data_IF_302828125030
#
_entry.id   IF_302828125030
#
_cell.length_a   1.000
_cell.length_b   1.000
_cell.length_c   1.000
_cell.angle_alpha   90.00
_cell.angle_beta   90.00
_cell.angle_gamma   90.00
#
_symmetry.space_group_name_H-M   'P 1'
#
loop_
_entity.id
_entity.type
_entity.pdbx_description
1 polymer ?
#
# COMPACT_ATOMS: atom_id res chain seq x y z
N UNK A 1 -24.93 -35.71 -58.83
CA UNK A 1 -26.06 -34.10 -58.00
C UNK A 1 -25.19 -34.14 -56.75
N UNK A 2 -24.30 -33.49 -56.66
CA UNK A 2 -23.42 -33.46 -54.99
C UNK A 2 -24.42 -32.56 -53.93
N UNK A 3 -24.39 -32.87 -52.96
CA UNK A 3 -24.97 -32.48 -52.03
C UNK A 3 -24.04 -31.54 -50.89
N UNK A 4 -24.21 -30.15 -50.52
CA UNK A 4 -23.04 -29.31 -50.17
C UNK A 4 -23.59 -29.46 -48.37
N UNK A 5 -22.47 -29.88 -47.67
CA UNK A 5 -22.72 -30.13 -45.96
C UNK A 5 -22.73 -28.22 -45.88
N UNK A 6 -23.24 -28.09 -45.08
CA UNK A 6 -23.32 -26.62 -45.01
C UNK A 6 -22.78 -27.02 -43.29
N UNK A 7 -21.43 -26.97 -42.67
CA UNK A 7 -20.86 -26.71 -41.54
C UNK A 7 -21.22 -25.52 -40.99
N UNK A 8 -22.04 -25.90 -40.15
CA UNK A 8 -22.16 -24.75 -39.22
C UNK A 8 -20.97 -24.45 -38.21
N UNK A 9 -20.46 -23.81 -38.33
CA UNK A 9 -19.01 -23.27 -37.07
C UNK A 9 -20.18 -22.49 -36.28
N UNK A 10 -19.86 -22.89 -34.97
CA UNK A 10 -20.69 -22.28 -33.68
C UNK A 10 -19.27 -21.62 -32.96
N UNK A 11 -19.06 -20.33 -33.28
CA UNK A 11 -18.18 -19.70 -32.29
C UNK A 11 -18.81 -19.47 -31.09
N UNK A 12 -17.94 -20.05 -29.82
CA UNK A 12 -18.27 -19.73 -28.55
C UNK A 12 -17.72 -18.35 -28.40
N UNK A 13 -18.32 -17.41 -28.37
CA UNK A 13 -17.69 -16.22 -27.38
C UNK A 13 -17.92 -16.45 -25.83
N UNK A 14 -16.46 -17.14 -25.53
CA UNK A 14 -16.03 -17.18 -24.21
C UNK A 14 -15.96 -15.67 -23.62
N UNK A 15 -17.00 -15.11 -22.97
CA UNK A 15 -16.99 -13.70 -22.53
C UNK A 15 -16.14 -13.91 -21.01
N UNK A 16 -14.48 -13.89 -21.01
CA UNK A 16 -14.05 -13.93 -19.82
C UNK A 16 -15.02 -12.70 -18.84
N UNK A 17 -15.85 -13.19 -17.87
CA UNK A 17 -16.26 -13.03 -16.60
C UNK A 17 -15.11 -11.82 -16.19
N UNK A 18 -15.17 -10.73 -16.77
CA UNK A 18 -14.10 -9.96 -15.95
C UNK A 18 -14.88 -9.72 -14.51
N UNK A 19 -14.26 -10.51 -13.57
CA UNK A 19 -14.69 -10.72 -12.17
C UNK A 19 -14.40 -8.90 -11.40
N UNK A 20 -15.47 -8.26 -10.77
CA UNK A 20 -15.36 -6.96 -10.25
C UNK A 20 -16.01 -7.27 -9.28
N UNK A 21 -15.64 -7.28 -7.92
CA UNK A 21 -16.38 -7.07 -6.91
C UNK A 21 -15.92 -5.56 -6.09
N UNK A 22 -17.63 -5.06 -6.53
CA UNK A 22 -18.24 -3.89 -6.38
C UNK A 22 -17.83 -3.46 -4.89
N UNK A 23 -17.18 -4.09 -3.92
CA UNK A 23 -17.76 -3.96 -2.47
C UNK A 23 -16.33 -4.54 -1.72
N UNK A 24 -15.32 -4.13 -2.23
CA UNK A 24 -13.96 -4.37 -1.91
C UNK A 24 -13.62 -4.05 -0.59
N UNK A 25 -13.17 -4.92 0.28
CA UNK A 25 -12.80 -5.01 1.65
C UNK A 25 -11.34 -4.84 1.87
N UNK A 26 -10.44 -3.81 2.35
CA UNK A 26 -9.08 -3.64 1.98
C UNK A 26 -8.58 -4.03 3.76
N UNK A 27 -7.77 -4.64 3.88
CA UNK A 27 -7.06 -4.85 5.75
C UNK A 27 -5.96 -3.96 4.85
N UNK A 28 -5.95 -3.35 6.45
CA UNK A 28 -4.84 -2.45 6.92
C UNK A 28 -3.97 -2.54 7.90
N UNK A 29 -2.82 -3.19 8.04
CA UNK A 29 -2.11 -3.38 8.78
C UNK A 29 -2.20 -2.19 10.34
N UNK A 30 -2.90 -3.02 11.60
CA UNK A 30 -1.93 -2.03 12.83
C UNK A 30 -0.41 -1.94 12.97
N UNK A 31 -0.04 -1.24 13.52
CA UNK A 31 1.11 -0.90 14.16
C UNK A 31 1.24 -0.59 15.11
N UNK A 32 2.15 -1.14 16.28
CA UNK A 32 3.28 -0.83 17.96
C UNK A 32 2.81 0.71 18.27
N UNK A 33 2.49 1.05 19.23
CA UNK A 33 2.67 2.42 19.67
C UNK A 33 3.46 2.52 20.73
N UNK A 34 4.57 2.89 19.66
CA UNK A 34 6.04 3.45 20.38
C UNK A 34 6.23 4.60 20.84
N UNK A 35 5.43 5.59 21.16
CA UNK A 35 5.16 6.55 21.43
C UNK A 35 5.12 6.92 22.60
N UNK A 36 5.94 7.02 23.63
CA UNK A 36 6.02 7.33 24.88
C UNK A 36 4.98 8.72 25.34
N UNK A 37 4.80 9.28 24.74
CA UNK A 37 4.06 10.83 24.81
C UNK A 37 2.48 10.25 24.72
N UNK A 38 2.33 9.10 24.19
CA UNK A 38 0.65 8.55 23.93
C UNK A 38 0.32 7.91 25.63
N UNK A 39 1.37 7.11 25.59
CA UNK A 39 1.25 6.65 27.21
C UNK A 39 0.00 6.61 28.30
N UNK A 40 -0.70 8.08 28.52
CA UNK A 40 -1.59 8.29 29.05
C UNK A 40 -2.81 8.10 28.70
N UNK A 41 -2.86 8.25 27.57
CA UNK A 41 -4.02 7.62 26.53
C UNK A 41 -4.34 6.30 26.35
N UNK A 42 -3.42 5.18 26.33
CA UNK A 42 -3.87 4.01 25.94
C UNK A 42 -3.99 3.15 26.69
N UNK A 43 -4.92 1.91 26.34
CA UNK A 43 -4.85 0.24 27.59
C UNK A 43 -3.54 0.24 26.83
N UNK A 44 -2.95 -0.68 27.73
CA UNK A 44 -1.63 -1.33 28.42
C UNK A 44 -1.16 -2.00 27.16
N UNK A 45 -1.65 -2.71 26.17
CA UNK A 45 -1.00 -3.02 25.07
C UNK A 45 -1.69 -2.73 23.52
N UNK A 46 -1.42 -2.01 23.02
CA UNK A 46 -2.18 -0.95 22.11
C UNK A 46 -1.54 -1.28 20.43
N UNK A 47 -2.03 -1.60 19.47
CA UNK A 47 -1.71 -1.11 18.11
C UNK A 47 -2.23 0.29 17.58
N UNK A 48 -2.13 0.89 16.98
CA UNK A 48 -2.98 1.80 16.04
C UNK A 48 -2.79 1.58 14.25
N UNK A 49 -3.80 2.40 13.88
CA UNK A 49 -3.78 2.75 12.45
C UNK A 49 -4.16 4.60 12.80
N UNK A 50 -3.49 5.06 11.87
CA UNK A 50 -3.54 6.62 11.62
C UNK A 50 -4.62 6.75 10.03
N UNK A 51 -5.57 7.55 10.80
CA UNK A 51 -7.31 7.72 10.57
C UNK A 51 -7.30 8.01 9.26
N UNK A 52 -5.66 8.52 8.08
CA UNK A 52 -5.59 8.80 6.72
C UNK A 52 -5.50 7.75 5.64
N UNK A 53 -4.68 7.03 6.21
CA UNK A 53 -4.51 5.33 5.40
C UNK A 53 -6.43 5.14 5.49
N UNK A 54 -7.13 5.04 6.37
CA UNK A 54 -8.65 4.72 6.15
C UNK A 54 -9.49 5.43 5.48
N UNK A 55 -9.26 7.00 5.38
CA UNK A 55 -10.02 7.90 5.21
C UNK A 55 -9.86 7.93 3.28
N UNK A 56 -8.43 7.33 3.08
CA UNK A 56 -7.91 7.72 1.74
C UNK A 56 -8.45 6.25 1.03
N UNK A 57 -8.44 5.10 1.69
CA UNK A 57 -9.11 3.81 0.96
C UNK A 57 -10.29 3.97 1.16
N UNK A 58 -11.26 4.90 1.82
CA UNK A 58 -13.03 5.07 1.97
C UNK A 58 -13.39 6.22 1.22
N UNK A 59 -12.57 7.39 0.67
CA UNK A 59 -12.58 7.90 -0.43
C UNK A 59 -12.49 7.27 -2.09
N UNK A 60 -11.85 5.88 -2.09
CA UNK A 60 -11.58 5.27 -3.26
C UNK A 60 -12.44 4.64 -3.73
N UNK A 61 -13.74 3.86 -2.97
CA UNK A 61 -14.68 3.15 -2.29
C UNK A 61 -14.42 2.38 -2.25
N UNK A 62 -13.68 1.87 -1.18
CA UNK A 62 -13.15 0.29 -0.30
C UNK A 62 -13.59 0.83 1.01
N UNK A 63 -14.00 -0.60 1.59
CA UNK A 63 -14.36 -0.77 3.00
C UNK A 63 -13.10 -1.43 3.93
N UNK A 64 -13.28 -0.76 4.77
CA UNK A 64 -11.74 -1.24 6.04
C UNK A 64 -11.68 -2.35 6.93
N UNK A 65 -10.98 -3.47 7.66
CA UNK A 65 -10.82 -3.97 8.28
C UNK A 65 -9.61 -3.52 8.82
N UNK A 66 -9.00 -3.46 9.92
CA UNK A 66 -7.76 -3.61 10.78
C UNK A 66 -7.16 -5.15 10.66
N UNK A 67 -5.93 -5.06 10.19
CA UNK A 67 -5.44 -6.30 10.19
C UNK A 67 -4.28 -6.26 11.25
N UNK A 68 -4.30 -7.07 12.80
CA UNK A 68 -3.59 -6.98 13.90
C UNK A 68 -2.54 -7.54 13.91
N UNK A 69 -1.37 -6.93 14.21
CA UNK A 69 0.18 -7.85 13.96
C UNK A 69 0.08 -8.48 15.34
N UNK A 70 1.36 -9.32 15.22
CA UNK A 70 1.35 -10.29 15.98
C UNK A 70 0.37 -11.54 15.86
N UNK A 71 -0.04 -11.79 15.51
CA UNK A 71 -0.64 -12.89 15.12
C UNK A 71 0.06 -14.02 14.60
N UNK A 72 -1.05 -15.36 14.44
CA UNK A 72 -0.11 -16.36 13.69
C UNK A 72 -0.46 -16.43 12.18
N UNK A 73 0.48 -17.21 11.41
CA UNK A 73 0.53 -17.39 10.22
C UNK A 73 -1.07 -17.51 9.42
N UNK A 74 -1.38 -18.55 10.44
CA UNK A 74 -3.06 -18.67 10.50
C UNK A 74 -4.41 -18.09 10.50
N UNK A 75 -3.99 -16.38 11.54
CA UNK A 75 -4.49 -15.06 11.45
C UNK A 75 -4.48 -14.77 9.82
N UNK A 76 -3.28 -14.30 9.99
CA UNK A 76 -3.12 -14.13 8.28
C UNK A 76 -3.31 -14.40 6.86
N UNK A 77 -3.33 -15.87 6.84
CA UNK A 77 -4.08 -16.57 6.01
C UNK A 77 -5.24 -15.96 6.14
N UNK A 78 -6.21 -16.21 7.06
CA UNK A 78 -7.58 -16.39 6.94
C UNK A 78 -7.85 -14.61 6.73
N UNK A 79 -7.29 -14.27 7.20
CA UNK A 79 -7.20 -12.09 6.45
C UNK A 79 -7.18 -12.57 5.06
N UNK A 80 -5.90 -13.19 4.60
CA UNK A 80 -5.92 -12.89 3.24
C UNK A 80 -7.10 -13.39 2.57
N UNK A 81 -7.70 -14.60 2.45
CA UNK A 81 -8.71 -15.45 2.43
C UNK A 81 -9.69 -14.57 2.71
N UNK A 82 -10.41 -13.70 2.84
CA UNK A 82 -11.22 -12.82 3.61
C UNK A 82 -11.42 -11.33 2.91
N UNK A 83 -10.16 -10.65 2.45
CA UNK A 83 -10.07 -9.44 2.39
C UNK A 83 -9.88 -9.44 0.89
N UNK A 84 -9.74 -8.54 0.37
CA UNK A 84 -9.73 -8.66 -1.17
C UNK A 84 -8.16 -7.37 -1.71
N UNK A 85 -7.22 -7.51 -0.85
CA UNK A 85 -5.96 -6.68 -0.38
C UNK A 85 -5.31 -6.00 0.71
N UNK A 86 -4.21 -5.81 0.54
CA UNK A 86 -3.56 -5.38 2.01
C UNK A 86 -3.17 -4.15 1.75
N UNK A 87 -3.03 -3.13 2.75
CA UNK A 87 -2.17 -1.84 2.96
C UNK A 87 -2.00 -2.22 4.13
N UNK A 88 0.11 -1.84 3.89
CA UNK A 88 0.93 -1.75 5.01
C UNK A 88 1.01 -0.05 4.91
N UNK A 89 0.99 0.45 6.15
CA UNK A 89 1.26 1.43 6.34
C UNK A 89 2.51 2.13 6.83
N UNK A 90 2.50 3.66 6.40
CA UNK A 90 3.67 4.30 6.99
C UNK A 90 3.97 4.17 8.83
N UNK A 91 5.05 4.44 9.29
CA UNK A 91 5.44 4.48 10.54
C UNK A 91 7.00 4.43 11.15
N UNK A 92 7.49 3.91 12.60
CA UNK A 92 8.40 4.50 12.93
C UNK A 92 9.02 3.11 13.15
N UNK A 93 8.46 1.91 13.20
CA UNK A 93 8.82 0.71 14.08
C UNK A 93 10.06 -0.11 13.09
N UNK A 94 10.89 -1.06 14.03
CA UNK A 94 12.27 -1.10 13.53
C UNK A 94 11.95 -2.18 12.72
N UNK A 95 13.00 -2.29 11.82
CA UNK A 95 13.31 -3.15 10.75
C UNK A 95 13.09 -4.46 11.40
N UNK A 96 12.94 -4.91 12.24
CA UNK A 96 13.35 -6.67 12.56
C UNK A 96 12.27 -7.41 12.38
N UNK A 97 11.64 -8.20 11.67
CA UNK A 97 11.16 -8.75 11.08
C UNK A 97 10.35 -10.25 12.27
N UNK A 98 11.06 -10.38 13.44
CA UNK A 98 11.09 -11.48 14.21
C UNK A 98 9.53 -10.67 15.49
N UNK A 99 9.31 -9.57 15.23
CA UNK A 99 8.46 -8.77 15.92
C UNK A 99 7.51 -7.69 15.39
N UNK A 100 5.92 -7.20 15.58
CA UNK A 100 5.24 -6.13 14.90
C UNK A 100 4.98 -6.16 13.50
N UNK A 101 4.60 -4.93 13.97
CA UNK A 101 4.58 -5.04 11.78
C UNK A 101 5.13 -5.09 10.87
N UNK A 102 6.60 -5.46 11.60
CA UNK A 102 7.65 -5.84 10.75
C UNK A 102 7.40 -7.57 10.29
N UNK A 103 7.30 -8.03 11.05
CA UNK A 103 6.72 -9.34 11.15
C UNK A 103 5.28 -9.70 10.43
N UNK A 104 4.50 -9.34 10.90
CA UNK A 104 3.53 -8.97 10.19
C UNK A 104 3.34 -8.94 8.67
N UNK A 105 4.00 -7.90 7.84
CA UNK A 105 4.41 -7.51 6.68
C UNK A 105 5.24 -9.06 5.86
N UNK A 106 6.16 -9.74 6.68
CA UNK A 106 6.64 -10.46 6.26
C UNK A 106 5.39 -11.74 5.96
N UNK A 107 4.86 -11.75 7.02
CA UNK A 107 3.81 -13.37 6.75
C UNK A 107 3.06 -12.77 5.54
N UNK A 108 2.17 -11.66 5.53
CA UNK A 108 1.32 -11.57 4.57
C UNK A 108 2.30 -11.20 3.04
N UNK A 109 3.33 -10.68 3.10
CA UNK A 109 3.65 -10.85 1.59
C UNK A 109 3.88 -11.93 1.23
N UNK A 110 4.55 -13.06 2.33
CA UNK A 110 4.90 -14.81 1.30
C UNK A 110 3.63 -15.49 1.40
N UNK A 111 2.13 -15.08 2.18
CA UNK A 111 1.05 -15.63 2.15
C UNK A 111 0.11 -14.64 0.78
N UNK A 112 0.58 -13.69 0.19
CA UNK A 112 -0.01 -13.40 -0.82
C UNK A 112 0.65 -13.90 -1.98
N UNK A 113 1.88 -13.63 -1.75
CA UNK A 113 2.70 -14.33 -3.03
C UNK A 113 2.31 -15.50 -3.35
N UNK A 114 2.15 -16.21 -2.23
CA UNK A 114 1.69 -18.03 -2.98
C UNK A 114 0.01 -17.86 -3.11
N UNK A 115 -0.78 -16.82 -2.96
CA UNK A 115 -2.16 -17.22 -3.57
C UNK A 115 -1.71 -16.63 -5.04
N UNK A 116 -1.14 -15.29 -5.42
CA UNK A 116 -0.92 -14.92 -6.43
C UNK A 116 -0.26 -15.80 -7.41
N UNK A 117 0.89 -16.88 -7.27
CA UNK A 117 1.70 -17.99 -7.94
C UNK A 117 0.32 -18.99 -7.86
N UNK A 118 -0.84 -19.07 -7.41
CA UNK A 118 -1.93 -20.02 -7.51
C UNK A 118 -2.62 -19.71 -8.74
N UNK A 119 -2.55 -18.45 -9.18
CA UNK A 119 -3.18 -17.61 -10.04
C UNK A 119 -4.27 -16.56 -9.80
N UNK A 120 -4.26 -16.99 -8.19
CA UNK A 120 -5.47 -15.38 -7.97
C UNK A 120 -5.06 -14.20 -7.94
N UNK A 121 -5.72 -12.95 -7.77
CA UNK A 121 -5.02 -11.59 -8.06
C UNK A 121 -5.36 -11.02 -6.59
N UNK A 122 -4.15 -10.77 -5.72
CA UNK A 122 -4.12 -10.16 -4.84
C UNK A 122 -3.00 -9.50 -4.00
N UNK A 123 -3.84 -7.96 -4.76
CA UNK A 123 -2.58 -6.43 -4.08
C UNK A 123 -2.26 -6.17 -2.89
N UNK A 124 -1.03 -6.03 -3.04
CA UNK A 124 -0.93 -5.31 -1.32
C UNK A 124 -0.13 -4.05 -1.71
N UNK A 125 -0.32 -3.15 -1.22
CA UNK A 125 0.20 -1.66 -1.46
C UNK A 125 0.89 -1.08 -0.23
N UNK A 126 2.29 -1.02 -0.49
CA UNK A 126 3.27 -0.49 0.57
C UNK A 126 3.17 1.19 0.83
N UNK A 127 3.35 1.92 1.53
CA UNK A 127 3.50 3.56 1.98
C UNK A 127 4.83 3.47 3.10
N UNK A 128 5.76 4.58 2.85
CA UNK A 128 6.81 4.39 3.67
C UNK A 128 7.30 3.30 4.43
N UNK A 129 7.36 2.96 5.54
CA UNK A 129 7.79 1.84 6.06
C UNK A 129 7.03 0.97 5.51
N UNK A 130 5.78 0.54 4.89
CA UNK A 130 5.32 -0.56 4.09
C UNK A 130 6.07 -0.93 3.21
N UNK A 131 6.81 0.59 2.29
CA UNK A 131 7.88 0.74 1.04
C UNK A 131 8.90 -0.48 1.61
N UNK A 132 9.56 -0.43 2.48
CA UNK A 132 10.61 -0.57 3.14
C UNK A 132 10.71 -1.83 3.62
N UNK A 133 9.32 -2.59 4.39
CA UNK A 133 9.10 -3.59 4.98
C UNK A 133 9.21 -4.69 3.44
N UNK A 134 8.17 -4.27 2.28
CA UNK A 134 7.87 -5.17 1.49
C UNK A 134 9.13 -5.24 0.32
N UNK A 135 9.94 -4.73 0.61
CA UNK A 135 11.77 -4.50 -0.10
C UNK A 135 11.93 -6.02 0.88
N UNK A 136 12.36 -5.59 2.17
CA UNK A 136 12.96 -6.45 3.55
C UNK A 136 12.73 -7.88 3.45
N UNK A 137 10.99 -7.79 2.90
CA UNK A 137 10.76 -9.49 3.27
C UNK A 137 10.43 -9.79 1.84
N UNK A 138 11.42 -9.37 0.62
CA UNK A 138 11.43 -9.86 -0.51
C UNK A 138 12.90 -10.39 -0.68
N UNK A 139 13.58 -10.16 0.53
CA UNK A 139 15.38 -10.73 0.20
C UNK A 139 15.41 -11.62 1.53
N UNK A 140 14.63 -11.83 2.07
CA UNK A 140 14.73 -12.43 3.30
C UNK A 140 15.09 -11.90 4.65
N UNK A 141 14.15 -10.96 4.89
CA UNK A 141 14.76 -10.19 6.13
C UNK A 141 15.64 -9.16 5.83
N UNK A 142 16.95 -9.37 5.08
CA UNK A 142 17.73 -8.96 5.03
C UNK A 142 17.63 -6.87 4.80
N UNK A 143 17.88 -6.03 5.25
CA UNK A 143 18.02 -4.73 5.03
C UNK A 143 18.62 -3.58 4.22
N UNK A 144 18.22 -3.40 3.24
CA UNK A 144 18.88 -2.45 1.94
C UNK A 144 18.89 -1.53 2.08
N UNK A 145 18.19 -0.49 3.02
CA UNK A 145 18.25 0.93 3.16
C UNK A 145 19.77 1.69 3.79
N UNK A 146 19.42 2.75 3.45
CA UNK A 146 20.91 3.54 3.46
C UNK A 146 19.57 5.16 4.32
N UNK A 147 20.58 5.33 5.02
CA UNK A 147 20.46 6.93 5.70
C UNK A 147 20.00 7.72 4.69
N UNK A 148 19.10 8.67 4.94
CA UNK A 148 18.93 9.59 3.70
C UNK A 148 18.02 10.89 4.68
N UNK A 149 18.04 11.79 4.11
CA UNK A 149 17.75 13.24 4.59
C UNK A 149 16.70 13.49 3.66
N UNK A 150 15.33 13.35 3.52
CA UNK A 150 14.32 13.15 3.21
C UNK A 150 12.85 13.43 4.01
N UNK A 151 12.57 14.14 5.08
CA UNK A 151 12.00 14.84 6.27
C UNK A 151 11.50 16.01 6.56
N UNK A 152 10.40 15.78 6.37
CA UNK A 152 9.32 16.99 5.98
C UNK A 152 9.63 18.00 4.48
N UNK A 153 9.73 16.95 3.34
CA UNK A 153 9.94 17.71 2.25
C UNK A 153 8.78 17.25 1.21
N UNK A 154 8.70 17.99 0.21
CA UNK A 154 7.61 17.77 -0.93
C UNK A 154 8.42 17.85 -2.21
N UNK A 155 8.00 16.71 -2.83
CA UNK A 155 9.01 16.40 -4.16
C UNK A 155 7.91 16.11 -5.18
N UNK A 156 8.19 16.71 -6.81
CA UNK A 156 7.68 15.85 -7.35
C UNK A 156 8.48 14.60 -7.83
N UNK A 157 8.16 13.68 -8.84
CA UNK A 157 8.53 12.29 -8.68
C UNK A 157 9.16 12.50 -10.10
N UNK A 158 10.66 11.99 -10.14
CA UNK A 158 11.46 11.78 -11.32
C UNK A 158 10.94 9.97 -12.03
N UNK A 159 9.72 10.01 -13.10
CA UNK A 159 10.44 9.00 -14.28
C UNK A 159 11.26 8.42 -14.43
N UNK A 160 11.40 7.02 -14.38
CA UNK A 160 12.85 6.10 -14.78
C UNK A 160 12.54 6.10 -16.33
N UNK A 161 13.45 6.32 -17.33
CA UNK A 161 13.20 6.59 -18.48
C UNK A 161 12.30 5.22 -19.10
N UNK A 162 11.72 4.59 -20.36
CA UNK A 162 10.98 4.15 -20.46
C UNK A 162 9.88 2.98 -19.23
N UNK A 163 9.74 3.78 -18.10
CA UNK A 163 8.67 2.89 -17.41
C UNK A 163 7.34 3.55 -17.40
N UNK A 164 7.17 4.48 -18.15
CA UNK A 164 5.94 4.98 -18.41
C UNK A 164 5.00 4.00 -18.93
N UNK A 165 5.18 3.10 -19.90
CA UNK A 165 4.22 2.18 -20.89
C UNK A 165 4.83 0.60 -20.14
N UNK A 166 5.49 0.49 -19.32
CA UNK A 166 5.96 -0.74 -18.62
C UNK A 166 5.20 -0.64 -16.82
N UNK A 167 4.96 0.57 -16.19
CA UNK A 167 4.58 0.72 -14.90
C UNK A 167 2.72 0.19 -15.23
N UNK A 168 2.73 -0.83 -14.37
CA UNK A 168 1.30 -0.71 -13.77
C UNK A 168 0.37 0.57 -14.22
N UNK A 169 1.23 1.39 -12.62
CA UNK A 169 0.59 2.79 -12.18
C UNK A 169 0.65 3.75 -13.69
N UNK A 170 1.58 4.42 -13.95
CA UNK A 170 1.93 5.10 -14.96
C UNK A 170 0.78 4.74 -16.23
N UNK A 171 1.21 3.56 -16.81
CA UNK A 171 0.13 3.33 -18.13
C UNK A 171 -0.74 3.58 -18.36
N UNK A 172 -1.49 3.53 -17.15
CA UNK A 172 -2.90 3.91 -16.63
C UNK A 172 -2.94 5.21 -16.08
N UNK A 173 -2.38 5.81 -15.50
CA UNK A 173 -2.37 6.92 -14.65
C UNK A 173 -3.33 8.32 -16.11
N UNK A 174 -4.11 9.15 -15.64
CA UNK A 174 -4.37 10.19 -16.75
C UNK A 174 -3.32 11.15 -16.82
N UNK A 175 -3.09 11.56 -18.03
CA UNK A 175 -1.72 12.58 -18.29
C UNK A 175 -1.94 13.84 -17.38
N UNK A 176 -2.91 14.72 -17.12
CA UNK A 176 -3.04 15.42 -15.84
C UNK A 176 -2.57 15.13 -14.54
N UNK A 177 -3.18 14.18 -14.10
CA UNK A 177 -2.48 13.65 -12.68
C UNK A 177 -1.08 13.15 -12.80
N UNK A 178 -0.76 12.48 -14.20
CA UNK A 178 1.03 12.42 -14.55
C UNK A 178 1.72 13.52 -14.53
N UNK A 179 1.23 15.09 -15.12
CA UNK A 179 1.66 15.46 -15.60
C UNK A 179 2.23 16.53 -13.90
N UNK A 180 1.06 16.62 -12.96
CA UNK A 180 1.10 17.04 -11.60
C UNK A 180 1.93 16.37 -11.33
N UNK A 181 2.44 14.95 -11.01
CA UNK A 181 3.18 14.21 -10.09
C UNK A 181 4.29 14.41 -11.02
N UNK A 182 4.66 14.49 -12.37
CA UNK A 182 6.06 14.78 -12.90
C UNK A 182 6.47 16.50 -12.53
N UNK A 183 6.10 16.83 -12.34
CA UNK A 183 6.50 18.56 -12.40
C UNK A 183 5.87 19.15 -11.07
N UNK A 184 5.48 18.74 -9.95
CA UNK A 184 5.35 19.65 -9.22
C UNK A 184 5.17 18.95 -7.45
N UNK A 185 5.96 19.57 -6.80
CA UNK A 185 6.41 19.00 -5.57
C UNK A 185 4.91 18.69 -4.64
N UNK A 186 4.22 17.68 -4.62
CA UNK A 186 3.37 17.00 -4.23
C UNK A 186 3.18 15.93 -3.81
N UNK A 187 4.62 15.07 -3.44
CA UNK A 187 4.46 14.25 -2.89
C UNK A 187 4.96 14.02 -1.16
N UNK A 188 4.83 14.17 -0.30
CA UNK A 188 4.77 14.23 0.92
C UNK A 188 5.97 13.21 1.29
N UNK A 189 7.28 13.63 1.97
CA UNK A 189 8.21 12.77 2.47
C UNK A 189 8.56 13.19 3.98
N UNK A 190 8.60 11.34 4.40
CA UNK A 190 9.12 12.05 5.92
C UNK A 190 9.55 10.97 6.49
N UNK A 191 10.57 10.24 5.69
CA UNK A 191 11.79 9.14 5.25
C UNK A 191 13.05 9.85 6.24
N UNK A 192 13.29 8.80 6.77
CA UNK A 192 15.19 8.73 7.13
C UNK A 192 16.07 7.25 6.65
N UNK A 193 15.60 7.08 6.08
CA UNK A 193 15.99 5.59 5.65
C UNK A 193 15.51 5.57 3.92
N UNK A 194 16.19 5.59 2.49
CA UNK A 194 16.02 5.20 1.87
C UNK A 194 17.13 3.67 0.68
N UNK A 195 16.17 4.14 -0.46
CA UNK A 195 16.93 2.32 -1.01
C UNK A 195 17.50 3.21 -2.02
N UNK A 196 18.94 3.21 -2.30
CA UNK A 196 19.24 3.26 -3.55
C UNK A 196 19.40 2.61 -4.43
N UNK A 197 19.44 3.07 -5.95
CA UNK A 197 19.65 2.01 -7.55
C UNK A 197 20.77 1.36 -6.88
N UNK A 198 22.53 1.94 -6.09
CA UNK A 198 23.43 0.68 -6.29
C UNK A 198 22.62 -0.35 -5.08
N UNK A 199 22.58 0.03 -4.06
CA UNK A 199 22.01 -0.86 -2.81
C UNK A 199 20.78 -1.96 -3.42
N UNK A 200 19.97 -1.42 -4.16
CA UNK A 200 18.89 -2.26 -5.18
C UNK A 200 19.31 -3.61 -5.49
N UNK A 201 20.22 -3.02 -6.63
CA UNK A 201 21.04 -4.10 -7.25
C UNK A 201 21.76 -4.68 -6.59
N UNK A 202 22.64 -4.60 -5.87
CA UNK A 202 23.46 -5.19 -5.33
C UNK A 202 23.06 -6.58 -4.29
N UNK A 203 21.61 -5.89 -3.85
CA UNK A 203 20.95 -6.60 -2.70
C UNK A 203 19.99 -8.02 -3.81
N UNK A 204 19.97 -7.63 -5.60
CA UNK A 204 19.09 -8.74 -6.38
C UNK A 204 17.58 -8.26 -6.19
N UNK A 205 17.32 -7.04 -5.24
CA UNK A 205 15.80 -6.18 -5.40
C UNK A 205 15.30 -6.72 -6.66
N UNK A 206 16.25 -6.22 -8.01
CA UNK A 206 15.62 -5.92 -9.47
C UNK A 206 15.41 -7.65 -10.03
N UNK A 207 15.71 -8.44 -8.92
CA UNK A 207 14.93 -9.46 -9.64
C UNK A 207 13.55 -9.95 -9.23
N UNK A 208 13.06 -9.27 -8.04
CA UNK A 208 11.79 -9.27 -8.22
C UNK A 208 10.86 -8.11 -8.69
N UNK A 209 11.07 -6.62 -8.43
CA UNK A 209 10.68 -5.34 -8.28
C UNK A 209 11.26 -4.47 -9.58
N UNK A 210 10.43 -4.08 -10.43
CA UNK A 210 10.95 -2.82 -10.56
C UNK A 210 10.55 -1.34 -10.38
N UNK A 211 12.04 -0.76 -10.41
CA UNK A 211 12.20 0.50 -10.10
C UNK A 211 11.65 1.64 -10.79
N UNK A 212 10.59 1.90 -10.34
CA UNK A 212 9.50 3.12 -11.24
C UNK A 212 9.97 4.87 -11.10
N UNK A 213 10.30 5.14 -9.94
CA UNK A 213 10.65 6.53 -10.03
C UNK A 213 11.61 6.90 -8.99
N UNK A 214 12.54 7.83 -9.41
CA UNK A 214 13.62 8.43 -8.34
C UNK A 214 13.49 9.59 -7.72
N UNK A 215 14.15 9.83 -6.71
CA UNK A 215 13.65 11.26 -6.03
C UNK A 215 15.12 11.88 -5.31
N UNK A 216 15.36 12.76 -4.81
CA UNK A 216 16.94 13.12 -4.28
C UNK A 216 16.40 13.99 -3.36
N UNK A 217 16.67 13.31 -2.14
CA UNK A 217 16.97 13.85 -0.85
C UNK A 217 17.63 16.03 -0.94
N UNK A 218 17.58 15.98 0.62
CA UNK A 218 17.99 17.27 0.63
C UNK A 218 19.59 17.26 0.44
N UNK A 219 20.16 16.61 0.52
CA UNK A 219 21.52 16.14 0.50
C UNK A 219 21.95 15.64 -0.86
N UNK A 220 21.00 15.75 -1.91
CA UNK A 220 21.39 15.37 -3.09
C UNK A 220 22.05 13.84 -3.36
N UNK A 221 21.34 13.02 -2.52
CA UNK A 221 21.42 11.00 -2.42
C UNK A 221 20.02 10.98 -3.24
N UNK A 222 20.34 9.89 -4.75
CA UNK A 222 19.13 10.08 -5.40
C UNK A 222 19.05 8.58 -4.84
N UNK A 223 17.62 8.06 -4.58
CA UNK A 223 16.51 7.22 -3.97
C UNK A 223 15.37 7.07 -4.85
N UNK A 224 15.19 5.50 -4.85
CA UNK A 224 13.90 4.83 -5.31
C UNK A 224 12.57 5.18 -4.62
N UNK A 225 11.89 6.27 -5.31
CA UNK A 225 10.34 6.61 -4.18
C UNK A 225 9.27 5.58 -4.94
N UNK A 226 9.19 4.76 -5.95
CA UNK A 226 8.41 4.11 -5.97
C UNK A 226 8.58 2.51 -6.82
N UNK A 227 8.24 1.02 -6.00
CA UNK A 227 8.40 0.14 -6.99
C UNK A 227 7.25 -0.84 -7.03
N UNK A 228 7.90 -1.84 -8.52
CA UNK A 228 6.55 -2.79 -8.60
C UNK A 228 6.85 -3.86 -8.63
N UNK A 229 6.05 -4.54 -7.84
CA UNK A 229 6.53 -6.25 -8.39
C UNK A 229 6.48 -6.54 -9.93
N UNK A 230 7.38 -7.42 -10.86
CA UNK A 230 7.27 -7.62 -11.68
C UNK A 230 6.58 -8.59 -11.91
N UNK A 231 5.77 -9.54 -11.29
CA UNK A 231 4.84 -10.30 -11.61
C UNK A 231 3.69 -10.83 -10.30
N UNK A 232 3.44 -9.87 -9.53
CA UNK A 232 2.61 -9.49 -8.76
C UNK A 232 2.36 -8.26 -8.60
N UNK A 233 0.51 -8.33 -8.20
CA UNK A 233 0.10 -6.36 -8.01
C UNK A 233 0.61 -6.27 -6.91
N UNK A 234 1.64 -6.19 -6.61
CA UNK A 234 2.21 -5.51 -5.01
C UNK A 234 2.86 -4.29 -5.44
N UNK A 235 2.77 -3.56 -4.75
CA UNK A 235 3.06 -1.72 -5.19
C UNK A 235 3.64 -1.22 -3.68
N UNK A 236 4.76 -0.62 -3.95
CA UNK A 236 5.76 0.21 -2.79
C UNK A 236 6.05 1.60 -3.13
N UNK A 237 5.21 2.31 -2.52
CA UNK A 237 5.42 4.32 -2.20
C UNK A 237 6.62 4.58 -1.42
N UNK A 238 7.32 4.94 -1.10
CA UNK A 238 8.43 5.73 -0.22
C UNK A 238 7.77 7.09 0.43
N UNK A 239 6.40 8.04 -0.53
CA UNK A 239 6.00 8.78 -0.10
C UNK A 239 4.78 8.71 0.50
N UNK A 240 3.69 9.63 0.86
CA UNK A 240 2.67 9.71 1.79
C UNK A 240 1.48 10.26 0.83
N UNK A 241 1.04 9.63 0.22
CA UNK A 241 -0.52 10.50 -0.76
C UNK A 241 -1.28 10.45 0.40
N UNK A 242 -1.49 9.66 1.29
CA UNK A 242 -2.82 10.26 2.20
C UNK A 242 -2.64 11.24 3.19
N UNK A 243 -1.29 11.73 3.30
CA UNK A 243 -1.51 13.17 4.20
C UNK A 243 -1.68 14.43 3.51
N UNK A 244 -1.81 14.28 1.70
CA UNK A 244 -2.25 15.60 1.13
C UNK A 244 -3.79 16.08 1.76
N UNK A 245 -4.52 15.06 1.92
CA UNK A 245 -5.99 15.52 2.31
C UNK A 245 -6.27 15.23 3.75
N UNK A 246 -5.45 14.44 4.53
CA UNK A 246 -6.31 14.44 5.80
C UNK A 246 -5.36 14.46 7.06
N UNK A 247 -4.02 15.07 6.79
CA UNK A 247 -3.09 15.27 8.01
C UNK A 247 -2.11 16.84 7.81
N UNK A 248 -2.66 17.74 9.03
CA UNK A 248 -2.23 18.81 9.12
C UNK A 248 -1.04 19.73 10.06
N UNK A 249 -0.25 18.84 10.30
CA UNK A 249 0.51 18.85 11.30
C UNK A 249 1.98 19.31 10.59
N UNK A 250 2.20 18.86 9.50
CA UNK A 250 3.73 18.43 9.26
C UNK A 250 3.14 19.43 7.74
N UNK A 251 4.54 19.52 6.92
CA UNK A 251 4.38 20.23 5.41
C UNK A 251 3.96 19.39 4.50
N UNK A 252 3.22 18.97 4.45
CA UNK A 252 2.06 18.17 4.18
C UNK A 252 1.72 19.26 2.68
N UNK A 253 1.24 18.99 1.61
CA UNK A 253 0.96 19.39 0.52
C UNK A 253 -0.47 19.19 0.36
N UNK A 254 -0.89 20.48 0.34
CA UNK A 254 -2.51 20.50 0.47
C UNK A 254 -3.05 21.42 -0.88
N UNK A 255 -2.30 21.73 -2.12
CA UNK A 255 -2.53 22.28 -3.40
C UNK A 255 -4.20 21.36 -3.81
N UNK A 256 -4.97 21.94 -4.34
CA UNK A 256 -5.76 20.89 -5.10
C UNK A 256 -4.96 19.99 -6.29
N UNK A 257 -4.21 20.52 -7.27
CA UNK A 257 -3.27 19.28 -7.76
C UNK A 257 -2.50 18.31 -6.82
N UNK A 258 -2.26 18.59 -5.22
CA UNK A 258 -1.67 17.53 -4.65
C UNK A 258 -2.80 16.56 -4.09
N UNK A 259 -3.97 17.22 -3.52
CA UNK A 259 -4.81 15.94 -3.06
C UNK A 259 -5.19 15.22 -4.47
N UNK A 260 -5.58 16.15 -5.63
CA UNK A 260 -5.87 15.35 -7.10
C UNK A 260 -5.06 14.45 -7.35
N UNK A 261 -3.92 14.68 -7.35
CA UNK A 261 -2.91 13.74 -8.15
C UNK A 261 -2.95 12.33 -7.02
N UNK A 262 -2.74 12.88 -5.44
CA UNK A 262 -2.53 11.90 -4.43
C UNK A 262 -3.49 10.31 -4.63
N UNK A 263 -4.71 11.08 -4.27
CA UNK A 263 -6.00 10.23 -4.28
C UNK A 263 -5.68 9.21 -5.65
N UNK A 264 -5.00 9.29 -6.87
CA UNK A 264 -5.05 8.50 -7.59
C UNK A 264 -4.26 6.77 -7.48
N UNK A 265 -3.59 6.73 -6.42
CA UNK A 265 -2.72 5.56 -6.05
C UNK A 265 -3.47 4.79 -4.93
N UNK A 266 -4.66 5.69 -4.21
CA UNK A 266 -5.25 4.36 -3.62
C UNK A 266 -6.99 4.48 -4.13
N UNK A 267 -6.69 5.11 -5.36
CA UNK A 267 -8.27 4.67 -6.97
C UNK A 267 -7.38 3.57 -6.86
N UNK A 268 -6.11 3.01 -7.91
CA UNK A 268 -5.67 2.50 -8.45
C UNK A 268 -5.32 0.98 -7.78
N UNK A 269 -5.32 0.93 -6.26
CA UNK A 269 -5.29 0.17 -5.23
C UNK A 269 -5.84 -0.70 -5.28
N UNK A 270 -7.45 0.34 -4.73
CA UNK A 270 -8.74 -0.44 -4.85
C UNK A 270 -9.30 -0.86 -5.92
N UNK A 271 -9.38 -0.63 -7.11
CA UNK A 271 -9.44 -0.77 -8.31
C UNK A 271 -8.37 -2.03 -8.75
N UNK A 272 -7.36 -2.50 -8.35
CA UNK A 272 -6.73 -3.69 -8.39
C UNK A 272 -7.20 -4.66 -7.40
N UNK A 273 -7.67 -4.20 -5.84
CA UNK A 273 -8.43 -5.35 -4.89
C UNK A 273 -10.08 -5.70 -5.56
N UNK A 274 -11.11 -5.25 -6.34
CA UNK A 274 -11.59 -5.67 -7.33
C UNK A 274 -11.43 -6.79 -8.35
N UNK A 275 -10.44 -6.98 -8.21
CA UNK A 275 -10.04 -8.16 -9.32
C UNK A 275 -10.18 -9.51 -8.45
N UNK A 276 -10.12 -10.21 -7.56
CA UNK A 276 -10.70 -10.91 -6.91
C UNK A 276 -12.14 -11.35 -5.95
N UNK A 277 -12.30 -12.73 -6.12
CA UNK A 277 -13.52 -12.80 -5.15
C UNK A 277 -13.51 -13.35 -4.00
N UNK A 278 -12.49 -12.73 -3.34
CA UNK A 278 -12.53 -12.80 -1.67
C UNK A 278 -13.06 -12.29 -0.94
N UNK A 279 -13.84 -13.01 -0.32
CA UNK A 279 -15.35 -12.67 0.28
C UNK A 279 -15.26 -13.44 1.49
N UNK A 280 -16.02 -12.35 2.85
CA UNK A 280 -16.29 -12.61 4.16
C UNK A 280 -17.70 -14.01 3.89
N UNK A 281 -17.14 -15.55 4.77
CA UNK A 281 -18.32 -16.17 4.37
C UNK A 281 -19.71 -15.72 4.73
N UNK A 282 -19.70 -14.49 6.12
CA UNK A 282 -20.62 -14.41 6.51
C UNK A 282 -20.99 -13.00 6.60
N UNK A 283 -22.04 -11.88 6.03
CA UNK A 283 -21.92 -10.85 6.35
C UNK A 283 -21.55 -9.96 8.01
N UNK A 284 -22.50 -10.93 8.79
CA UNK A 284 -22.70 -10.12 9.95
C UNK A 284 -20.69 -10.50 10.82
N UNK A 285 -19.74 -11.38 10.24
CA UNK A 285 -18.70 -11.09 10.59
C UNK A 285 -17.74 -10.42 10.25
N UNK A 286 -17.98 -9.63 8.78
CA UNK A 286 -17.64 -8.70 8.43
C UNK A 286 -18.12 -7.36 9.24
N UNK A 287 -18.93 -7.26 9.29
CA UNK A 287 -19.72 -6.20 10.45
C UNK A 287 -18.79 -6.17 11.87
N UNK A 288 -18.57 -7.17 12.08
CA UNK A 288 -17.85 -7.00 13.25
C UNK A 288 -16.89 -6.97 13.41
N UNK A 289 -15.73 -7.04 12.47
CA UNK A 289 -14.82 -6.87 11.73
C UNK A 289 -14.23 -5.47 11.22
N UNK A 290 -15.35 -4.52 10.87
CA UNK A 290 -14.79 -3.07 9.87
C UNK A 290 -14.70 -2.26 10.96
N UNK A 291 -13.74 -1.07 10.35
CA UNK A 291 -13.17 -0.30 11.01
C UNK A 291 -14.26 0.53 11.74
N UNK A 292 -15.44 0.86 11.36
CA UNK A 292 -16.50 1.35 11.81
C UNK A 292 -16.96 1.16 12.91
N UNK A 293 -16.51 -0.08 13.65
CA UNK A 293 -16.50 -0.41 14.80
C UNK A 293 -15.72 0.18 15.84
N UNK A 294 -14.72 0.86 15.31
CA UNK A 294 -13.63 1.60 16.11
C UNK A 294 -13.75 2.92 16.23
N UNK A 295 -13.96 4.15 17.24
CA UNK A 295 -13.36 5.17 17.76
C UNK A 295 -12.46 5.75 17.07
N UNK A 296 -12.18 6.91 16.46
CA UNK A 296 -10.93 7.76 16.28
C UNK A 296 -10.79 8.29 17.52
N UNK A 297 -9.43 8.61 18.17
CA UNK A 297 -9.17 10.12 18.72
C UNK A 297 -8.40 10.96 18.18
N UNK A 298 -8.64 11.97 18.42
CA UNK A 298 -7.32 13.38 18.09
C UNK A 298 -6.89 13.33 18.83
N UNK A 299 -5.27 12.92 18.80
CA UNK A 299 -4.15 13.19 18.96
C UNK A 299 -3.19 14.50 18.37
N UNK A 300 -3.33 15.36 17.42
CA UNK A 300 -2.41 16.06 16.97
C UNK A 300 -2.13 17.08 18.24
N UNK A 301 -3.27 17.80 19.13
CA UNK A 301 -2.89 18.14 19.95
C UNK A 301 -1.79 17.72 21.32
N UNK A 302 -1.51 16.64 20.88
CA UNK A 302 -0.22 16.21 21.74
C UNK A 302 0.94 15.58 20.25
N UNK A 303 1.16 16.78 20.07
CA UNK A 303 2.28 17.50 18.97
C UNK A 303 3.00 15.62 18.38
N UNK A 304 1.65 14.72 17.79
CA UNK A 304 1.79 13.78 16.99
C UNK A 304 1.78 14.32 15.73
N UNK A 305 2.68 13.35 14.36
CA UNK A 305 2.09 13.85 13.37
C UNK A 305 1.20 13.34 12.32
N UNK A 306 -0.19 12.86 12.85
CA UNK A 306 -1.19 12.62 12.55
C UNK A 306 -2.67 13.32 13.27
N UNK A 307 -3.50 13.95 12.66
CA UNK A 307 -4.75 14.22 13.37
C UNK A 307 -5.44 13.23 13.95
N UNK A 308 -6.04 12.46 13.76
CA UNK A 308 -6.80 11.10 14.67
C UNK A 308 -6.09 9.62 13.75
N UNK A 309 -5.77 8.94 15.50
CA UNK A 309 -5.93 7.75 15.41
C UNK A 309 -6.79 6.52 15.88
N UNK A 310 -6.98 5.81 15.07
CA UNK A 310 -7.28 4.12 15.74
C UNK A 310 -6.15 3.66 16.94
N UNK A 311 -6.98 3.74 18.13
CA UNK A 311 -6.54 2.96 18.65
C UNK A 311 -6.82 1.41 19.20
N UNK A 312 -6.01 0.33 19.03
CA UNK A 312 -6.92 -1.05 19.18
C UNK A 312 -6.32 -1.66 20.32
N UNK A 313 -6.99 -1.97 21.48
CA UNK A 313 -6.97 -3.03 22.31
C UNK A 313 -7.04 -4.55 22.10
N UNK A 314 -6.07 -5.32 21.73
CA UNK A 314 -5.62 -6.28 21.40
C UNK A 314 -5.43 -7.68 22.03
#
# INVERSE_FOLDING_TARGET
MYLPVILTLILSFVTNLTICNERPVIGILTQEVYWSYLNHLKPYNNSYIAASYVKAIEASGGRVVPVFTNRTTEYYMDVVNKVNGILVPGGGCAFNISFGISQSTNEVFHIAKRVNDGGDHFPILGICLGFELLLIASIGGKNPLTCCNSNNVNLPLNLIPTMEEKSMLFKTMPKDIRNILLTEPVTANHHKNCITKKNFTSMELDNFWNPITLNKDENNLTFISTVEAKNYPFVGLQFHPEKNAYEWERNDPHSWSAVYSARYFCDWFVNECRKNNHEYINQSMLENELIYNYPTTYVAKLNSSFEQVYFFNE
#
